data_IF_461099661279
#
_entry.id   IF_461099661279
#
_cell.length_a   1.000
_cell.length_b   1.000
_cell.length_c   1.000
_cell.angle_alpha   90.00
_cell.angle_beta   90.00
_cell.angle_gamma   90.00
#
_symmetry.space_group_name_H-M   'P 1'
#
loop_
_entity.id
_entity.type
_entity.pdbx_description
1 polymer ?
#
# COMPACT_ATOMS: atom_id res chain seq x y z
N UNK A 1 -4.14 12.11 5.63
CA UNK A 1 -4.48 10.33 5.49
C UNK A 1 -4.95 10.15 6.54
N UNK A 2 -6.50 9.44 6.85
CA UNK A 2 -7.19 9.75 8.38
C UNK A 2 -7.54 7.92 8.39
N UNK A 3 -7.93 7.77 9.30
CA UNK A 3 -8.22 6.33 10.11
C UNK A 3 -9.63 6.03 9.26
N UNK A 4 -9.99 5.34 8.65
CA UNK A 4 -11.40 4.91 8.17
C UNK A 4 -12.48 4.69 9.44
N UNK A 5 -12.19 4.10 10.52
CA UNK A 5 -13.02 3.61 11.33
C UNK A 5 -13.03 5.05 12.64
N UNK A 6 -11.73 5.86 13.17
CA UNK A 6 -12.29 6.88 13.87
C UNK A 6 -11.49 8.12 13.53
N UNK A 7 -11.38 8.26 12.04
CA UNK A 7 -10.74 9.51 11.46
C UNK A 7 -9.92 10.09 11.93
N UNK A 8 -9.21 9.90 13.17
CA UNK A 8 -7.24 10.14 13.17
C UNK A 8 -7.48 10.03 12.20
N UNK A 9 -6.11 11.88 12.32
CA UNK A 9 -5.24 11.40 11.44
C UNK A 9 -3.39 10.89 11.43
N UNK A 10 -3.36 10.67 10.25
CA UNK A 10 -2.25 9.89 10.58
C UNK A 10 -0.75 10.75 9.63
N UNK A 11 0.33 10.54 10.13
CA UNK A 11 1.31 11.09 9.86
C UNK A 11 1.84 10.12 8.21
N UNK A 12 2.20 10.09 7.43
CA UNK A 12 2.99 9.68 6.36
C UNK A 12 4.69 9.18 7.20
N UNK A 13 4.80 10.20 7.77
CA UNK A 13 6.28 10.02 8.54
C UNK A 13 6.28 8.84 9.55
N UNK A 14 5.36 8.47 10.33
CA UNK A 14 5.49 8.06 12.01
C UNK A 14 4.38 6.90 11.65
N UNK A 15 3.25 6.81 11.32
CA UNK A 15 2.02 5.95 10.97
C UNK A 15 2.26 5.21 10.04
N UNK A 16 2.83 5.32 8.99
CA UNK A 16 2.98 4.92 7.81
C UNK A 16 3.77 3.36 7.67
N UNK A 17 3.66 2.17 7.80
CA UNK A 17 4.51 0.98 8.29
C UNK A 17 4.95 0.00 7.29
N UNK A 18 4.58 0.33 5.73
CA UNK A 18 4.93 0.12 4.76
C UNK A 18 4.65 0.72 3.64
N UNK A 19 5.27 1.17 2.21
CA UNK A 19 4.39 1.42 1.24
C UNK A 19 5.12 0.70 -0.03
N UNK A 20 4.92 -0.22 -1.38
CA UNK A 20 4.48 -0.69 -2.38
C UNK A 20 4.24 -0.13 -3.72
N UNK A 21 5.04 0.05 -4.54
CA UNK A 21 4.82 0.43 -5.57
C UNK A 21 5.43 -0.50 -6.92
N UNK A 22 4.63 -0.84 -7.66
CA UNK A 22 4.32 -1.75 -8.92
C UNK A 22 3.48 -0.66 -10.27
N UNK A 23 4.57 -1.18 -11.49
CA UNK A 23 3.81 -0.28 -12.76
C UNK A 23 2.57 -2.18 -13.10
N UNK A 24 1.43 -1.64 -13.46
CA UNK A 24 0.27 -2.52 -13.87
C UNK A 24 0.00 -1.93 -14.79
N UNK A 25 -0.37 -2.76 -15.91
CA UNK A 25 -0.87 -2.02 -17.44
C UNK A 25 -0.12 -0.94 -17.97
N UNK A 26 1.19 -0.67 -17.95
CA UNK A 26 1.93 0.86 -18.11
C UNK A 26 1.57 2.53 -16.62
N UNK A 27 0.43 1.84 -16.17
CA UNK A 27 0.60 2.39 -14.73
C UNK A 27 0.83 2.63 -13.40
N UNK A 28 1.30 3.21 -12.59
CA UNK A 28 1.84 3.40 -11.22
C UNK A 28 0.82 3.06 -10.22
N UNK A 29 0.79 1.95 -10.24
CA UNK A 29 0.52 2.02 -8.39
C UNK A 29 0.81 1.67 -7.20
N UNK A 30 0.80 2.85 -6.46
CA UNK A 30 1.16 2.93 -5.09
C UNK A 30 0.69 2.62 -4.20
N UNK A 31 0.72 1.29 -2.85
CA UNK A 31 -0.11 1.30 -2.45
C UNK A 31 0.71 1.03 -0.59
N UNK A 32 0.09 2.27 0.01
CA UNK A 32 0.39 2.18 1.27
C UNK A 32 -0.34 2.36 2.76
N UNK A 33 0.20 1.52 3.23
CA UNK A 33 -0.10 0.68 4.68
C UNK A 33 -0.12 1.40 6.05
N UNK A 34 -1.04 2.05 6.70
CA UNK A 34 -1.10 2.90 7.83
C UNK A 34 -1.68 2.06 8.95
N UNK A 35 -1.23 1.96 10.29
CA UNK A 35 -2.06 1.35 11.16
C UNK A 35 -2.65 2.42 12.50
N UNK A 36 -3.96 1.92 13.02
CA UNK A 36 -4.27 2.96 13.77
C UNK A 36 -4.39 2.20 15.29
N UNK A 37 -3.41 2.63 15.76
CA UNK A 37 -3.39 1.67 17.43
C UNK A 37 -4.76 2.18 18.10
N UNK A 38 -5.21 3.06 18.14
CA UNK A 38 -6.56 2.85 18.66
C UNK A 38 -7.90 2.05 18.31
N UNK A 39 -7.86 2.05 16.77
CA UNK A 39 -8.86 0.43 16.36
C UNK A 39 -8.14 -0.29 15.84
N UNK A 40 -7.03 -0.87 16.39
CA UNK A 40 -6.43 -1.95 16.09
C UNK A 40 -6.64 -2.56 14.53
N UNK A 41 -7.03 -1.59 13.46
CA UNK A 41 -6.67 -1.76 12.10
C UNK A 41 -5.88 -1.20 11.12
N UNK A 42 -5.90 -1.53 9.81
CA UNK A 42 -5.33 -1.14 9.44
C UNK A 42 -6.12 -0.58 8.28
N UNK A 43 -5.59 0.87 7.77
CA UNK A 43 -6.06 1.48 6.01
C UNK A 43 -4.63 1.48 5.10
N UNK A 44 -5.37 1.63 3.68
CA UNK A 44 -4.73 1.51 2.63
C UNK A 44 -5.24 2.09 2.03
N UNK A 45 -4.13 3.33 1.72
CA UNK A 45 -4.45 4.27 0.50
C UNK A 45 -3.46 3.44 -0.90
N UNK A 46 -3.94 3.85 -1.96
CA UNK A 46 -4.06 3.03 -3.13
C UNK A 46 -3.97 4.54 -3.72
N UNK A 47 -2.90 4.60 -4.61
CA UNK A 47 -2.44 5.92 -5.41
C UNK A 47 -2.38 5.46 -7.00
N UNK A 48 -2.81 5.74 -7.79
CA UNK A 48 -2.67 5.05 -9.22
C UNK A 48 -1.90 5.95 -9.92
N UNK A 49 -1.26 6.95 -10.41
CA UNK A 49 -0.54 7.70 -11.29
C UNK A 49 -0.94 6.76 -12.79
N UNK A 50 -1.54 7.39 -13.62
CA UNK A 50 -1.94 6.97 -15.00
C UNK A 50 -1.61 7.69 -15.81
N UNK A 51 -0.68 7.01 -16.75
CA UNK A 51 0.33 7.64 -17.39
C UNK A 51 -0.45 8.71 -18.91
N UNK A 52 -1.55 8.32 -19.24
CA UNK A 52 -2.38 8.90 -20.30
C UNK A 52 -4.24 9.62 -19.32
N UNK A 53 -3.75 9.95 -17.60
CA UNK A 53 -5.26 10.14 -17.19
C UNK A 53 -5.15 10.85 -15.82
N UNK A 54 -6.05 11.44 -15.30
CA UNK A 54 -5.81 11.80 -14.25
C UNK A 54 -5.91 10.66 -12.98
N UNK A 55 -4.69 10.62 -11.95
CA UNK A 55 -4.54 10.17 -10.72
C UNK A 55 -5.42 10.26 -10.30
N UNK A 56 -6.07 8.94 -9.17
CA UNK A 56 -6.46 8.81 -8.72
C UNK A 56 -5.70 7.99 -7.17
N UNK A 57 -6.73 8.73 -6.11
CA UNK A 57 -5.97 7.89 -4.63
C UNK A 57 -7.45 7.76 -4.20
N UNK A 58 -7.68 6.36 -4.04
CA UNK A 58 -8.51 5.87 -3.00
C UNK A 58 -8.50 4.87 -1.65
N UNK A 59 -9.00 5.31 -0.78
CA UNK A 59 -8.84 4.94 0.84
C UNK A 59 -9.40 3.37 0.32
N UNK A 60 -8.72 2.29 1.14
CA UNK A 60 -9.14 0.72 1.11
C UNK A 60 -9.26 0.29 2.72
N UNK A 61 -10.09 0.17 3.53
CA UNK A 61 -10.38 -0.57 4.85
C UNK A 61 -11.66 -1.49 5.38
N UNK A 62 -12.06 -0.96 6.50
CA UNK A 62 -10.61 -1.76 7.04
C UNK A 62 -10.30 -2.68 7.24
N UNK A 63 -8.74 -3.14 7.28
CA UNK A 63 -8.04 -4.08 7.31
C UNK A 63 -7.81 -4.76 8.67
N UNK A 64 -8.42 -5.93 9.25
CA UNK A 64 -7.81 -6.04 10.23
C UNK A 64 -6.35 -6.96 10.41
N UNK A 65 -5.88 -6.35 11.74
CA UNK A 65 -4.49 -6.37 11.99
C UNK A 65 -3.71 -7.86 11.28
N UNK A 66 -4.17 -9.04 11.51
CA UNK A 66 -3.41 -9.57 11.31
C UNK A 66 -3.02 -9.92 9.47
N UNK A 67 -4.19 -9.73 8.54
CA UNK A 67 -4.16 -9.33 7.43
C UNK A 67 -3.32 -8.47 6.67
N UNK A 68 -3.43 -7.00 7.63
CA UNK A 68 -2.58 -5.89 7.32
C UNK A 68 -1.02 -6.87 7.23
N UNK A 69 -0.90 -7.26 8.77
CA UNK A 69 0.28 -7.42 9.27
C UNK A 69 1.46 -8.62 8.09
N UNK A 70 0.56 -9.25 7.59
CA UNK A 70 0.45 -10.51 6.27
C UNK A 70 1.13 -9.18 5.20
N UNK A 71 0.36 -8.97 4.60
CA UNK A 71 0.83 -7.78 3.67
C UNK A 71 2.13 -6.54 3.80
N UNK A 72 1.94 -6.19 5.41
CA UNK A 72 3.27 -5.59 5.33
C UNK A 72 4.36 -6.40 5.41
N UNK A 73 4.00 -7.79 6.19
CA UNK A 73 5.08 -9.03 6.21
C UNK A 73 5.83 -9.46 4.81
N UNK A 74 5.36 -8.88 3.79
CA UNK A 74 5.54 -9.39 2.70
C UNK A 74 6.71 -8.39 1.71
N UNK A 75 5.65 -7.01 2.18
CA UNK A 75 6.87 -5.48 1.40
C UNK A 75 7.96 -5.71 1.96
N UNK A 76 7.81 -5.82 3.48
CA UNK A 76 9.32 -5.58 4.13
C UNK A 76 10.56 -6.73 3.40
N UNK A 77 9.64 -7.37 2.34
CA UNK A 77 11.21 -8.70 1.87
C UNK A 77 11.71 -8.16 1.18
N UNK A 78 11.26 -6.79 0.60
CA UNK A 78 11.63 -6.47 -0.67
C UNK A 78 12.46 -4.78 0.11
N UNK A 79 13.77 -4.67 -0.64
CA UNK A 79 14.61 -3.82 -0.03
C UNK A 79 14.52 -2.61 -0.96
N UNK A 80 13.92 -2.18 -1.76
CA UNK A 80 13.50 -1.36 -2.71
C UNK A 80 11.54 -1.48 -2.98
N UNK A 81 10.23 -1.74 -1.93
CA UNK A 81 9.43 -1.45 -1.84
C UNK A 81 8.73 -0.51 -2.96
N UNK A 82 9.26 0.58 -2.90
CA UNK A 82 8.87 1.64 -3.53
C UNK A 82 9.33 1.51 -5.14
N UNK A 83 10.23 0.45 -5.51
CA UNK A 83 10.66 0.54 -7.15
C UNK A 83 9.78 -0.08 -7.86
N UNK A 84 8.81 0.40 -8.32
CA UNK A 84 7.79 0.10 -9.54
C UNK A 84 7.95 -0.50 -10.84
N UNK A 85 9.42 -0.90 -10.70
CA UNK A 85 10.02 -2.07 -12.27
C UNK A 85 10.82 -3.08 -11.36
N UNK A 86 10.11 -2.99 -9.41
CA UNK A 86 10.68 -4.10 -9.12
C UNK A 86 9.90 -5.74 -9.72
N UNK A 87 10.50 -7.01 -9.52
CA UNK A 87 10.02 -8.08 -9.84
C UNK A 87 10.06 -9.18 -8.98
N UNK A 88 10.96 -8.77 -7.27
CA UNK A 88 11.61 -9.80 -6.91
C UNK A 88 9.83 -10.64 -6.06
N UNK A 89 10.31 -11.65 -5.49
CA UNK A 89 9.40 -12.38 -5.47
C UNK A 89 7.82 -11.78 -4.56
N UNK A 90 8.60 -10.97 -3.74
CA UNK A 90 7.69 -10.71 -2.52
C UNK A 90 7.10 -9.39 -3.37
N UNK A 91 7.15 -8.49 -4.51
CA UNK A 91 6.61 -7.51 -5.56
C UNK A 91 5.32 -8.72 -6.21
N UNK A 92 5.93 -9.59 -7.23
CA UNK A 92 5.34 -10.78 -7.90
C UNK A 92 4.12 -11.30 -6.89
N UNK A 93 4.63 -11.84 -6.06
CA UNK A 93 3.44 -12.25 -4.91
C UNK A 93 2.45 -11.24 -4.35
N UNK A 94 2.65 -10.47 -3.76
CA UNK A 94 1.92 -9.01 -3.85
C UNK A 94 1.29 -8.63 -4.77
N UNK A 95 1.38 -8.65 -5.81
CA UNK A 95 0.54 -7.76 -7.28
C UNK A 95 -0.38 -9.11 -7.69
N UNK A 96 -0.01 -10.33 -7.61
CA UNK A 96 -0.69 -11.94 -7.87
C UNK A 96 -0.28 -11.51 -9.03
N UNK A 97 1.25 -11.30 -9.59
CA UNK A 97 1.73 -11.72 -11.18
C UNK A 97 1.44 -10.29 -12.14
N UNK A 98 0.30 -9.59 -11.68
CA UNK A 98 -0.03 -8.23 -12.12
C UNK A 98 0.69 -7.48 -12.78
N UNK A 99 1.87 -7.31 -12.44
CA UNK A 99 2.77 -6.78 -12.89
C UNK A 99 3.76 -6.69 -14.34
N UNK A 100 4.03 -5.71 -14.91
CA UNK A 100 4.30 -6.05 -16.20
C UNK A 100 5.79 -6.46 -16.56
#
# INVERSE_FOLDING_TARGET
MNCIRCNREFSFKEDCIASISGSILGDECTESFFYCDRCGVYTKEVFWDCFSGEESASVCGPIPKPDGDGKVALIKRCSEPWNKKCRCEAHVSYFDGSLD
#
